data_IF_560899253597
#
_entry.id   IF_560899253597
#
_cell.length_a   1.000
_cell.length_b   1.000
_cell.length_c   1.000
_cell.angle_alpha   90.00
_cell.angle_beta   90.00
_cell.angle_gamma   90.00
#
_symmetry.space_group_name_H-M   'P 1'
#
loop_
_entity.id
_entity.type
_entity.pdbx_description
1 polymer ?
#
# COMPACT_ATOMS: atom_id res chain seq x y z
N UNK A 1 -34.65 -69.14 -44.15
CA UNK A 1 -34.36 -67.69 -44.63
C UNK A 1 -33.65 -67.16 -43.67
N UNK A 2 -33.45 -66.11 -43.69
CA UNK A 2 -32.41 -65.32 -42.11
C UNK A 2 -31.57 -65.71 -41.64
N UNK A 3 -30.26 -65.33 -42.17
CA UNK A 3 -28.77 -64.84 -41.68
C UNK A 3 -28.08 -63.73 -41.78
N UNK A 4 -28.31 -62.73 -40.81
CA UNK A 4 -27.44 -61.71 -40.75
C UNK A 4 -26.00 -61.84 -40.76
N UNK A 5 -25.21 -61.40 -41.44
CA UNK A 5 -23.79 -61.16 -41.23
C UNK A 5 -23.32 -60.18 -40.23
N UNK A 6 -22.29 -61.03 -39.22
CA UNK A 6 -21.29 -60.41 -37.64
C UNK A 6 -20.07 -60.24 -38.62
N UNK A 7 -19.58 -59.38 -38.48
CA UNK A 7 -18.30 -58.98 -38.55
C UNK A 7 -17.74 -58.59 -37.48
N UNK A 8 -16.67 -59.62 -37.06
CA UNK A 8 -15.80 -59.64 -35.63
C UNK A 8 -14.38 -59.05 -36.52
N UNK A 9 -13.91 -58.63 -35.84
CA UNK A 9 -12.21 -58.11 -35.54
C UNK A 9 -11.81 -58.23 -34.53
N UNK A 10 -10.38 -58.94 -34.38
CA UNK A 10 -9.97 -59.57 -33.41
C UNK A 10 -8.76 -59.11 -32.50
N UNK A 11 -8.63 -58.55 -31.77
CA UNK A 11 -6.96 -58.24 -30.79
C UNK A 11 -5.62 -59.03 -31.80
N UNK A 12 -4.82 -58.67 -30.64
CA UNK A 12 -4.24 -58.26 -29.90
C UNK A 12 -3.12 -57.74 -29.64
N UNK A 13 -2.74 -56.48 -29.12
CA UNK A 13 -1.39 -56.59 -28.14
C UNK A 13 -0.97 -55.28 -27.49
N UNK A 14 -1.33 -55.37 -26.73
CA UNK A 14 -0.19 -55.44 -25.74
C UNK A 14 0.99 -54.11 -25.52
N UNK A 15 0.17 -52.76 -24.54
CA UNK A 15 1.48 -51.38 -24.34
C UNK A 15 0.88 -51.13 -22.92
N UNK A 16 1.04 -51.40 -21.75
CA UNK A 16 0.78 -51.26 -20.45
C UNK A 16 0.87 -49.53 -20.57
N UNK A 17 -0.13 -49.07 -19.83
CA UNK A 17 -0.66 -47.85 -19.95
C UNK A 17 0.48 -47.20 -18.94
N UNK A 18 1.41 -45.77 -19.17
CA UNK A 18 2.54 -45.10 -18.51
C UNK A 18 1.25 -44.93 -17.06
N UNK A 19 1.37 -45.04 -16.01
CA UNK A 19 1.54 -44.19 -14.26
C UNK A 19 1.35 -42.96 -14.38
N UNK A 20 0.19 -41.82 -14.30
CA UNK A 20 0.78 -40.84 -14.14
C UNK A 20 1.43 -40.36 -13.53
N UNK A 21 2.84 -39.87 -14.04
CA UNK A 21 3.60 -38.88 -13.32
C UNK A 21 2.98 -38.20 -12.46
N UNK A 22 2.98 -38.09 -11.23
CA UNK A 22 2.69 -37.25 -9.80
C UNK A 22 3.37 -35.94 -10.49
N UNK A 23 2.51 -35.01 -10.78
CA UNK A 23 2.97 -33.67 -10.99
C UNK A 23 3.82 -33.08 -9.68
N UNK A 24 4.65 -32.90 -9.82
CA UNK A 24 5.76 -32.51 -8.97
C UNK A 24 4.98 -31.12 -8.74
N UNK A 25 4.83 -31.27 -7.49
CA UNK A 25 3.94 -29.91 -6.27
C UNK A 25 5.43 -29.20 -7.00
N UNK A 26 4.99 -27.90 -7.11
CA UNK A 26 6.31 -26.99 -6.74
C UNK A 26 6.59 -26.83 -6.13
N UNK A 27 8.05 -26.96 -5.78
CA UNK A 27 9.21 -27.23 -4.51
C UNK A 27 9.15 -25.86 -4.30
N UNK A 28 8.56 -25.69 -2.69
CA UNK A 28 8.94 -24.04 -1.91
C UNK A 28 10.17 -24.23 -2.21
N UNK A 29 10.64 -23.45 -3.17
CA UNK A 29 11.86 -22.73 -3.27
C UNK A 29 11.56 -21.93 -2.38
N UNK A 30 12.35 -21.88 -1.13
CA UNK A 30 12.11 -21.17 -0.10
C UNK A 30 12.30 -19.72 -0.84
N UNK A 31 11.35 -18.19 -0.01
CA UNK A 31 11.20 -17.26 -0.51
C UNK A 31 12.28 -16.65 0.07
N UNK A 32 13.59 -16.96 -0.35
CA UNK A 32 14.72 -16.61 -0.33
C UNK A 32 15.28 -15.19 -0.47
N UNK A 33 16.23 -14.46 0.26
CA UNK A 33 15.96 -13.02 -0.10
C UNK A 33 17.13 -12.50 -1.16
N UNK A 34 17.57 -14.03 -1.79
CA UNK A 34 18.55 -14.12 -3.28
C UNK A 34 19.31 -15.47 -3.07
N UNK A 35 19.88 -15.13 -4.18
CA UNK A 35 20.96 -15.96 -4.58
C UNK A 35 21.92 -16.11 -3.76
N UNK A 36 23.05 -17.45 -2.85
CA UNK A 36 23.52 -17.70 -2.39
C UNK A 36 25.35 -16.59 -2.87
N UNK A 37 25.38 -16.57 -4.53
CA UNK A 37 26.06 -15.79 -5.07
C UNK A 37 25.59 -14.64 -4.99
N UNK A 38 24.78 -14.17 -5.42
CA UNK A 38 23.85 -12.57 -5.23
C UNK A 38 24.46 -12.42 -4.13
N UNK A 39 24.15 -12.73 -2.97
CA UNK A 39 23.76 -12.48 -1.69
C UNK A 39 25.71 -12.26 -1.11
N UNK A 40 26.88 -13.00 -1.49
CA UNK A 40 27.74 -12.95 -1.66
C UNK A 40 28.28 -11.12 -2.10
N UNK A 41 28.04 -11.02 -2.94
CA UNK A 41 28.59 -9.89 -3.57
C UNK A 41 27.70 -8.71 -2.95
N UNK A 42 26.38 -8.85 -2.90
CA UNK A 42 25.84 -7.98 -1.85
C UNK A 42 26.56 -7.98 -0.16
N UNK A 43 26.48 -8.66 0.00
CA UNK A 43 27.30 -8.62 1.40
C UNK A 43 28.62 -7.99 1.60
N UNK A 44 29.41 -7.78 0.04
CA UNK A 44 30.55 -6.93 -0.04
C UNK A 44 30.20 -5.43 -0.15
N UNK A 45 29.42 -4.85 0.06
CA UNK A 45 28.97 -3.47 -0.11
C UNK A 45 28.85 -3.13 1.34
N UNK A 46 29.69 -2.05 1.79
CA UNK A 46 30.22 -1.45 2.80
C UNK A 46 28.65 -0.57 3.03
N UNK A 47 28.19 -0.84 4.20
CA UNK A 47 26.95 0.74 4.34
C UNK A 47 27.64 1.54 5.50
N UNK A 48 27.81 3.00 5.30
CA UNK A 48 28.09 3.85 7.07
C UNK A 48 27.21 4.86 6.93
N UNK A 49 27.37 5.04 8.13
CA UNK A 49 25.77 6.42 8.64
C UNK A 49 25.23 5.47 9.40
N UNK A 50 24.53 6.54 10.59
CA UNK A 50 23.59 6.02 11.25
C UNK A 50 22.29 6.17 10.90
N UNK A 51 21.00 5.22 11.71
CA UNK A 51 20.38 5.01 11.25
C UNK A 51 19.56 6.56 10.70
N UNK A 52 18.01 6.82 9.97
CA UNK A 52 17.62 8.18 9.96
C UNK A 52 18.46 9.23 9.37
N UNK A 53 19.76 8.72 9.29
CA UNK A 53 20.90 9.89 8.34
C UNK A 53 21.09 8.82 6.63
N UNK A 54 21.55 10.26 6.17
CA UNK A 54 22.09 9.51 4.55
C UNK A 54 23.06 8.48 4.57
N UNK A 55 22.90 7.18 4.40
CA UNK A 55 23.96 6.56 4.31
C UNK A 55 25.21 6.49 3.05
N UNK A 56 26.27 6.38 3.24
CA UNK A 56 27.24 5.91 2.15
C UNK A 56 27.21 4.87 2.01
N UNK A 57 27.41 4.55 0.76
CA UNK A 57 27.81 2.93 -0.04
C UNK A 57 28.84 2.53 -0.57
N UNK A 58 29.32 2.29 -0.07
CA UNK A 58 31.08 1.82 -0.65
C UNK A 58 31.19 0.50 -1.60
N UNK A 59 31.71 0.29 -2.84
CA UNK A 59 31.69 -1.45 -3.30
C UNK A 59 32.42 -1.33 -4.82
N UNK A 60 33.02 -2.37 -4.90
CA UNK A 60 34.00 -2.23 -5.91
C UNK A 60 32.81 -2.16 -7.34
N UNK A 61 33.61 -1.62 -8.11
CA UNK A 61 32.48 -0.72 -9.21
C UNK A 61 33.43 -1.61 -10.93
N UNK A 62 32.66 -1.48 -11.81
CA UNK A 62 31.26 -1.86 -11.85
C UNK A 62 30.67 -2.66 -10.56
N UNK A 63 29.69 -2.54 -10.03
CA UNK A 63 29.01 -3.80 -9.33
C UNK A 63 27.50 -4.25 -10.33
N UNK A 64 28.14 -5.52 -10.61
CA UNK A 64 27.52 -6.62 -11.29
C UNK A 64 26.59 -7.63 -10.30
N UNK A 65 24.95 -7.70 -10.18
CA UNK A 65 24.34 -8.55 -9.96
C UNK A 65 23.54 -9.21 -10.91
N UNK A 66 23.43 -10.75 -10.69
CA UNK A 66 22.68 -11.65 -11.35
C UNK A 66 21.07 -11.69 -11.20
N UNK A 67 20.82 -11.61 -10.06
CA UNK A 67 18.89 -11.74 -9.83
C UNK A 67 19.07 -10.61 -8.88
N UNK A 68 18.22 -9.99 -8.16
CA UNK A 68 17.20 -9.32 -7.42
C UNK A 68 18.22 -9.98 -5.86
N UNK A 69 18.80 -9.06 -4.79
CA UNK A 69 19.17 -9.22 -3.46
C UNK A 69 18.91 -8.71 -2.72
N UNK A 70 18.37 -8.90 -1.31
CA UNK A 70 18.26 -7.82 -0.44
C UNK A 70 18.98 -8.61 1.14
N UNK A 71 19.64 -7.87 1.76
CA UNK A 71 19.96 -8.03 3.19
C UNK A 71 19.87 -7.32 4.27
N UNK A 72 19.61 -7.40 5.86
CA UNK A 72 19.31 -6.78 6.67
C UNK A 72 21.08 -6.27 7.14
N UNK A 73 21.10 -5.34 7.17
CA UNK A 73 22.13 -4.19 7.47
C UNK A 73 22.55 -4.32 8.93
N UNK A 74 21.26 -3.83 9.30
CA UNK A 74 20.64 -3.84 10.80
C UNK A 74 19.47 -4.07 11.29
N UNK A 75 19.14 -5.15 12.46
CA UNK A 75 17.73 -5.01 12.78
C UNK A 75 17.51 -3.55 13.05
N UNK A 76 16.10 -3.61 13.69
CA UNK A 76 15.17 -2.30 14.33
C UNK A 76 15.20 -3.08 15.09
N UNK A 77 14.48 -1.69 16.32
CA UNK A 77 14.32 -2.04 17.80
C UNK A 77 12.28 -1.91 17.98
N UNK A 78 12.39 -1.48 16.89
CA UNK A 78 10.59 -0.79 16.75
C UNK A 78 9.48 -1.70 16.98
N UNK A 79 8.40 -1.55 16.84
CA UNK A 79 7.52 -2.53 16.88
C UNK A 79 7.63 -3.92 15.39
N UNK A 80 7.18 -5.42 15.50
CA UNK A 80 7.34 -6.06 14.25
C UNK A 80 6.88 -5.57 13.21
N UNK A 81 7.48 -6.22 11.99
CA UNK A 81 6.74 -5.53 10.68
C UNK A 81 5.60 -6.66 10.61
N UNK A 82 4.68 -6.45 9.76
CA UNK A 82 3.41 -7.30 9.35
C UNK A 82 2.95 -6.97 8.17
N UNK A 83 2.76 -8.35 7.64
CA UNK A 83 2.53 -7.94 5.70
C UNK A 83 1.33 -7.69 5.38
N UNK A 84 1.03 -6.77 4.49
CA UNK A 84 -0.28 -5.82 4.34
C UNK A 84 -0.13 -4.57 4.76
N UNK A 85 0.76 -3.92 5.89
CA UNK A 85 1.45 -2.61 6.06
C UNK A 85 2.13 -2.10 5.36
N UNK A 86 1.48 -0.88 5.44
CA UNK A 86 2.16 0.71 4.43
C UNK A 86 3.76 0.56 5.38
N UNK A 87 4.84 0.64 4.86
CA UNK A 87 5.76 0.90 5.40
C UNK A 87 6.51 2.32 5.06
N UNK A 88 6.64 3.66 5.91
CA UNK A 88 6.85 4.71 5.54
C UNK A 88 9.01 4.18 5.83
N UNK A 89 9.11 4.49 4.75
CA UNK A 89 11.10 4.30 3.92
C UNK A 89 11.54 5.42 3.74
N UNK A 90 12.94 5.64 3.97
CA UNK A 90 14.05 6.04 3.52
C UNK A 90 14.82 5.34 2.75
N UNK A 91 14.67 6.06 1.48
CA UNK A 91 15.35 5.43 0.28
C UNK A 91 16.79 6.24 -0.25
N UNK A 92 17.80 5.30 -0.25
CA UNK A 92 19.11 6.00 -0.95
C UNK A 92 19.20 5.03 -2.39
N UNK A 93 19.26 5.45 -3.50
CA UNK A 93 19.65 4.57 -4.72
C UNK A 93 21.14 5.12 -5.13
N UNK A 94 21.88 4.04 -5.50
CA UNK A 94 22.94 4.73 -6.52
C UNK A 94 23.25 3.46 -7.65
N UNK A 95 23.77 4.31 -8.43
CA UNK A 95 24.06 3.37 -9.89
C UNK A 95 25.65 2.27 -9.63
N UNK A 96 25.55 1.30 -10.19
CA UNK A 96 26.00 0.45 -9.81
C UNK A 96 27.36 0.36 -10.44
N UNK A 97 27.56 1.70 -11.69
CA UNK A 97 28.85 1.81 -12.33
C UNK A 97 29.55 2.71 -11.50
N UNK A 98 29.36 3.98 -11.48
CA UNK A 98 30.54 5.01 -10.45
C UNK A 98 29.58 5.04 -9.24
N UNK A 99 28.63 4.75 -8.96
CA UNK A 99 28.14 4.90 -7.84
C UNK A 99 27.72 5.93 -7.56
N UNK A 100 27.03 6.43 -8.23
CA UNK A 100 26.63 8.07 -8.79
C UNK A 100 25.24 7.78 -7.61
N UNK A 101 24.61 8.76 -6.99
CA UNK A 101 23.34 8.59 -6.87
C UNK A 101 22.25 9.23 -7.72
N UNK A 102 21.59 8.35 -7.56
CA UNK A 102 20.43 8.03 -8.50
C UNK A 102 18.97 8.64 -7.62
N UNK A 103 18.88 8.52 -6.29
CA UNK A 103 17.56 8.65 -5.25
C UNK A 103 18.38 8.63 -4.29
N UNK A 104 18.10 10.09 -3.57
CA UNK A 104 17.30 10.09 -1.81
C UNK A 104 15.90 11.04 -1.74
N UNK A 105 15.87 9.94 -0.15
CA UNK A 105 14.65 10.55 0.31
C UNK A 105 15.28 11.35 1.37
N UNK A 106 15.88 11.37 1.56
CA UNK A 106 16.95 11.78 2.86
C UNK A 106 17.46 13.38 2.78
N UNK A 107 17.74 13.60 0.81
CA UNK A 107 18.01 14.96 0.78
C UNK A 107 17.10 15.91 0.30
N UNK A 108 15.98 15.29 0.40
CA UNK A 108 14.33 16.21 -0.24
C UNK A 108 13.43 16.18 1.82
N UNK A 109 13.87 15.42 2.65
CA UNK A 109 13.10 15.07 3.68
C UNK A 109 11.64 14.36 3.41
N UNK A 110 11.65 13.84 2.11
CA UNK A 110 10.62 12.98 1.97
C UNK A 110 10.24 11.53 1.74
N UNK A 111 10.03 10.64 2.65
CA UNK A 111 10.00 9.63 2.60
C UNK A 111 9.02 8.82 2.20
N UNK A 112 9.41 7.69 1.46
CA UNK A 112 8.28 6.70 0.75
C UNK A 112 7.25 5.69 1.17
N UNK A 113 6.55 5.38 0.77
CA UNK A 113 5.07 4.29 0.92
C UNK A 113 5.60 3.02 0.37
N UNK A 114 6.13 1.99 1.44
CA UNK A 114 6.27 0.62 0.27
C UNK A 114 5.27 -0.14 0.93
N UNK A 115 4.45 -0.87 0.45
CA UNK A 115 3.70 -1.99 0.95
C UNK A 115 4.83 -3.13 1.25
N UNK A 116 4.64 -3.83 2.46
CA UNK A 116 5.07 -5.05 2.47
C UNK A 116 4.50 -6.06 2.47
N UNK A 117 4.91 -7.10 1.55
CA UNK A 117 4.54 -7.95 1.06
C UNK A 117 4.19 -8.18 -0.37
N UNK A 118 4.49 -7.01 -1.26
CA UNK A 118 4.18 -6.58 -2.40
C UNK A 118 4.85 -7.83 -3.08
N UNK A 119 4.34 -8.38 -4.19
CA UNK A 119 4.66 -9.90 -5.02
C UNK A 119 5.62 -9.20 -6.27
N UNK A 120 5.58 -7.94 -6.12
CA UNK A 120 6.52 -7.56 -7.28
C UNK A 120 8.16 -7.32 -6.61
N UNK A 121 8.45 -7.22 -5.17
CA UNK A 121 9.48 -7.91 -4.43
C UNK A 121 9.84 -8.65 -3.91
N UNK A 122 9.94 -10.26 -4.14
CA UNK A 122 9.52 -10.95 -3.49
C UNK A 122 11.68 -11.00 -2.12
N UNK A 123 12.11 -10.73 -2.71
CA UNK A 123 13.93 -10.98 -2.18
C UNK A 123 13.40 -9.99 -1.09
N UNK A 124 12.85 -8.71 -1.10
CA UNK A 124 12.85 -7.65 -0.19
C UNK A 124 11.47 -8.22 0.72
N UNK A 125 10.97 -9.05 0.37
CA UNK A 125 9.76 -9.45 1.74
C UNK A 125 10.56 -10.26 2.07
N UNK A 126 11.15 -11.29 1.87
CA UNK A 126 11.87 -12.07 2.47
C UNK A 126 13.20 -11.18 3.44
N UNK A 127 13.77 -10.42 3.23
CA UNK A 127 14.29 -10.00 3.91
C UNK A 127 13.66 -9.55 4.92
N UNK A 128 12.54 -8.67 4.63
CA UNK A 128 11.89 -7.80 6.02
C UNK A 128 10.91 -8.80 6.78
N UNK A 129 11.15 -10.00 6.13
CA UNK A 129 10.29 -11.14 7.29
C UNK A 129 10.86 -11.25 8.54
N UNK A 130 10.04 -10.86 9.78
CA UNK A 130 10.48 -11.27 11.21
C UNK A 130 11.40 -9.92 11.54
N UNK A 131 11.61 -8.78 10.30
CA UNK A 131 12.13 -7.73 11.34
C UNK A 131 11.11 -6.63 11.77
N UNK A 132 11.73 -5.76 12.26
CA UNK A 132 10.90 -4.91 12.65
C UNK A 132 10.92 -2.95 12.33
N UNK A 133 10.61 -2.31 13.10
CA UNK A 133 10.70 -0.86 12.43
C UNK A 133 12.00 -0.37 12.87
N UNK A 134 12.53 0.67 12.48
CA UNK A 134 13.72 0.80 12.64
C UNK A 134 15.00 -0.36 11.82
N UNK A 135 14.47 -1.08 11.06
CA UNK A 135 15.62 -2.31 10.27
C UNK A 135 16.21 -0.94 9.02
N UNK A 136 17.22 -1.63 8.45
CA UNK A 136 17.52 -1.13 7.22
C UNK A 136 18.30 -2.19 6.64
N UNK A 137 17.74 -2.35 5.23
CA UNK A 137 17.34 -2.91 4.61
C UNK A 137 18.76 -2.65 3.35
N UNK A 138 19.62 -3.47 2.81
CA UNK A 138 20.30 -3.46 1.78
C UNK A 138 19.91 -3.89 0.53
N UNK A 139 19.65 -3.62 -0.58
CA UNK A 139 18.77 -4.45 -1.56
C UNK A 139 19.54 -3.56 -2.90
N UNK A 140 19.73 -5.27 -4.10
CA UNK A 140 19.90 -4.51 -5.08
C UNK A 140 19.19 -5.01 -5.96
N UNK A 141 19.04 -4.38 -7.23
CA UNK A 141 18.37 -4.96 -8.60
C UNK A 141 19.56 -4.73 -9.74
N UNK A 142 19.25 -5.97 -10.75
CA UNK A 142 20.13 -6.23 -11.99
C UNK A 142 19.85 -5.02 -12.91
N UNK A 143 21.36 -4.59 -13.31
CA UNK A 143 20.96 -3.80 -14.64
C UNK A 143 20.59 -4.52 -15.80
N UNK A 144 20.41 -3.57 -17.23
CA UNK A 144 19.61 -4.13 -18.03
C UNK A 144 19.35 -3.56 -19.35
N UNK A 145 18.65 -3.59 -20.26
CA UNK A 145 18.61 -2.88 -21.37
C UNK A 145 17.43 -1.78 -21.02
N UNK A 146 17.77 -0.75 -21.32
CA UNK A 146 16.36 0.84 -20.91
C UNK A 146 16.08 0.81 -22.66
N UNK A 147 15.52 2.06 -22.38
CA UNK A 147 14.67 3.02 -23.61
C UNK A 147 15.60 2.61 -24.38
N UNK A 148 15.19 2.73 -25.37
CA UNK A 148 15.88 3.26 -26.72
C UNK A 148 17.72 2.66 -26.63
N UNK A 149 17.65 1.21 -26.16
CA UNK A 149 18.06 0.35 -26.27
C UNK A 149 19.86 0.86 -25.51
N UNK A 150 19.96 1.79 -24.33
CA UNK A 150 20.90 2.10 -23.20
C UNK A 150 20.96 1.31 -22.28
N UNK A 151 22.22 0.60 -21.91
CA UNK A 151 22.37 -0.06 -20.63
C UNK A 151 21.63 0.70 -19.37
N UNK A 152 21.26 0.23 -18.71
CA UNK A 152 20.92 0.55 -17.69
C UNK A 152 22.01 0.21 -16.64
N UNK A 153 22.90 0.41 -15.58
CA UNK A 153 23.58 -0.20 -14.92
C UNK A 153 22.79 -0.53 -13.73
N UNK A 154 23.32 -1.69 -12.84
CA UNK A 154 22.48 -2.33 -11.54
C UNK A 154 22.53 -1.16 -10.91
N UNK A 155 21.36 -1.70 -9.60
CA UNK A 155 21.12 -0.15 -9.10
C UNK A 155 21.33 -1.07 -7.28
N UNK A 156 21.89 -0.18 -6.29
CA UNK A 156 22.55 -0.68 -4.81
C UNK A 156 21.67 0.24 -4.61
N UNK A 157 20.81 0.22 -3.35
CA UNK A 157 20.38 0.68 -2.79
C UNK A 157 19.77 0.25 -1.02
N UNK A 158 20.01 1.23 -0.13
CA UNK A 158 19.12 1.26 1.29
C UNK A 158 18.08 1.34 1.65
N UNK A 159 17.21 0.85 2.31
CA UNK A 159 15.81 0.37 2.23
C UNK A 159 15.73 0.99 4.48
N UNK A 160 15.69 2.26 4.45
CA UNK A 160 15.05 1.89 5.95
C UNK A 160 13.85 2.35 6.43
N UNK A 161 13.60 1.53 7.01
CA UNK A 161 12.01 1.05 7.41
C UNK A 161 11.59 2.05 8.76
N UNK A 162 11.47 3.54 8.72
CA UNK A 162 11.36 4.71 9.43
C UNK A 162 10.07 4.97 10.51
N UNK A 163 8.82 3.74 9.93
CA UNK A 163 7.84 3.89 10.57
C UNK A 163 6.84 2.80 9.67
N UNK A 164 5.40 2.34 10.03
CA UNK A 164 4.23 1.94 9.31
C UNK A 164 3.00 2.44 9.51
N UNK A 165 2.51 2.84 8.59
CA UNK A 165 1.72 3.72 8.66
C UNK A 165 0.57 2.98 8.94
N UNK A 166 -0.24 4.02 10.24
CA UNK A 166 -1.37 3.44 11.09
C UNK A 166 -2.48 2.95 9.93
N UNK A 167 -3.45 1.83 10.63
CA UNK A 167 -4.54 1.33 9.84
C UNK A 167 -5.75 2.02 10.20
N UNK A 168 -5.59 3.15 10.74
CA UNK A 168 -6.79 3.59 11.77
C UNK A 168 -6.40 4.90 12.45
N UNK A 169 -7.25 6.04 12.71
CA UNK A 169 -7.18 7.04 13.25
C UNK A 169 -7.21 6.86 14.98
N UNK A 170 -6.17 7.34 15.29
CA UNK A 170 -5.36 7.14 16.93
C UNK A 170 -5.62 8.84 17.16
N UNK A 171 -6.12 8.50 18.63
CA UNK A 171 -6.16 10.29 19.09
C UNK A 171 -7.50 10.24 20.59
N UNK A 172 -7.56 11.50 20.95
CA UNK A 172 -8.85 11.49 21.83
C UNK A 172 -9.93 11.50 21.54
N UNK A 173 -11.18 10.62 21.49
CA UNK A 173 -12.34 10.79 20.83
C UNK A 173 -12.82 12.26 21.01
N UNK A 174 -14.03 12.78 20.12
CA UNK A 174 -14.59 13.81 20.58
C UNK A 174 -15.80 13.52 20.71
N UNK A 175 -17.06 14.25 21.17
CA UNK A 175 -17.80 13.88 21.52
C UNK A 175 -18.69 15.13 20.62
N UNK A 176 -19.85 14.25 19.33
CA UNK A 176 -20.28 15.44 18.30
C UNK A 176 -20.92 16.58 18.80
N UNK A 177 -20.84 18.15 18.42
CA UNK A 177 -21.62 19.24 19.01
C UNK A 177 -22.69 19.20 18.21
N UNK A 178 -22.87 19.05 16.76
CA UNK A 178 -24.37 19.60 16.39
C UNK A 178 -25.52 18.35 16.40
N UNK A 179 -26.95 18.72 16.65
CA UNK A 179 -27.54 18.35 16.41
C UNK A 179 -28.11 17.76 14.88
N UNK A 180 -28.75 16.59 14.67
CA UNK A 180 -28.75 15.78 13.59
C UNK A 180 -27.89 15.38 12.64
N UNK A 181 -27.00 15.06 13.58
CA UNK A 181 -25.62 14.50 12.44
C UNK A 181 -25.96 12.94 12.26
N UNK A 182 -25.59 12.37 11.42
CA UNK A 182 -25.50 10.69 11.34
C UNK A 182 -24.40 10.10 12.80
N UNK A 183 -25.21 8.99 12.72
CA UNK A 183 -24.49 8.45 14.29
C UNK A 183 -23.22 7.27 13.73
N UNK A 184 -22.22 7.32 14.13
CA UNK A 184 -20.73 6.48 13.84
C UNK A 184 -20.76 5.80 14.95
N UNK A 185 -20.47 4.10 14.77
CA UNK A 185 -19.87 3.33 15.43
C UNK A 185 -18.89 2.83 15.05
N UNK A 186 -18.35 2.43 15.89
CA UNK A 186 -16.40 1.75 15.31
C UNK A 186 -16.66 -0.15 15.77
N UNK A 187 -16.50 -0.84 14.53
CA UNK A 187 -15.77 -1.98 15.36
C UNK A 187 -14.43 -2.15 15.62
N UNK A 188 -14.03 -3.85 15.93
CA UNK A 188 -12.88 -3.69 16.80
C UNK A 188 -11.71 -3.56 15.93
N UNK A 189 -12.04 -3.50 14.55
CA UNK A 189 -11.05 -3.36 13.49
C UNK A 189 -10.95 -1.68 13.18
N UNK A 190 -11.50 -0.93 13.60
CA UNK A 190 -11.66 0.08 13.24
C UNK A 190 -12.90 0.33 12.70
N UNK A 191 -13.05 -0.51 11.43
CA UNK A 191 -14.28 0.23 10.65
C UNK A 191 -15.90 0.23 11.51
N UNK A 192 -15.86 1.77 10.61
CA UNK A 192 -17.34 2.77 11.03
C UNK A 192 -18.48 1.72 10.47
N UNK A 193 -19.42 2.63 11.13
CA UNK A 193 -20.79 2.15 10.98
C UNK A 193 -21.93 3.46 10.91
N UNK A 194 -22.18 3.61 9.88
CA UNK A 194 -22.87 4.94 9.82
C UNK A 194 -23.99 4.89 9.58
N UNK A 195 -24.77 5.39 10.62
CA UNK A 195 -26.72 5.57 10.88
C UNK A 195 -27.13 6.95 10.32
N UNK A 196 -28.00 6.71 9.65
CA UNK A 196 -28.49 7.80 8.89
C UNK A 196 -29.71 8.14 9.32
N UNK A 197 -29.99 7.60 10.15
CA UNK A 197 -31.32 7.41 11.01
C UNK A 197 -31.62 8.78 11.89
N UNK A 198 -32.75 9.79 10.76
CA UNK A 198 -33.15 11.10 11.61
C UNK A 198 -31.90 12.03 11.48
N UNK A 199 -30.79 11.92 10.41
CA UNK A 199 -29.71 13.15 10.18
C UNK A 199 -30.80 14.15 9.25
N UNK A 200 -30.32 15.03 9.35
CA UNK A 200 -30.76 16.08 8.74
C UNK A 200 -30.07 16.72 7.69
N UNK A 201 -30.81 16.78 6.23
CA UNK A 201 -30.01 17.18 4.79
C UNK A 201 -29.24 18.55 5.31
N UNK A 202 -27.80 18.34 4.59
CA UNK A 202 -27.64 19.64 4.96
C UNK A 202 -27.29 20.51 3.74
N UNK A 203 -27.39 21.74 4.08
CA UNK A 203 -27.43 23.16 3.32
C UNK A 203 -25.94 24.00 3.15
N UNK A 204 -24.86 23.33 4.14
CA UNK A 204 -23.26 23.55 3.83
C UNK A 204 -23.01 21.97 4.71
N UNK A 205 -21.31 22.22 3.96
CA UNK A 205 -20.50 21.03 4.40
C UNK A 205 -20.63 21.28 6.00
N UNK A 206 -20.66 19.94 6.66
CA UNK A 206 -20.68 19.59 7.66
C UNK A 206 -19.08 18.71 8.11
N UNK A 207 -18.33 19.19 9.21
CA UNK A 207 -17.38 18.86 9.34
C UNK A 207 -17.25 18.50 10.95
N UNK A 208 -17.20 17.27 11.47
CA UNK A 208 -17.13 16.87 12.91
C UNK A 208 -16.20 16.14 12.91
N UNK A 209 -14.93 16.88 13.72
CA UNK A 209 -14.05 15.69 14.10
C UNK A 209 -14.63 14.52 15.70
N UNK A 210 -14.23 13.45 14.89
CA UNK A 210 -14.79 12.18 16.20
C UNK A 210 -13.96 11.54 16.74
N UNK A 211 -12.33 11.39 16.28
CA UNK A 211 -11.70 11.46 16.95
C UNK A 211 -10.28 12.60 16.75
N UNK A 212 -10.16 13.28 17.38
CA UNK A 212 -8.58 14.30 17.17
C UNK A 212 -7.15 13.65 17.83
N UNK A 213 -6.58 13.78 16.39
CA UNK A 213 -5.30 13.41 16.16
C UNK A 213 -4.24 14.22 16.84
N UNK A 214 -3.30 13.69 16.84
CA UNK A 214 -1.45 14.65 17.29
C UNK A 214 -0.46 14.81 16.26
N UNK A 215 -1.53 14.32 15.21
CA UNK A 215 -0.15 14.48 13.95
C UNK A 215 -0.17 16.01 13.81
N UNK A 216 1.11 16.22 12.26
CA UNK A 216 0.80 17.61 11.82
C UNK A 216 -0.40 17.89 10.78
N UNK A 217 -0.82 19.55 10.88
CA UNK A 217 -1.83 19.69 10.09
C UNK A 217 -1.89 19.70 8.61
N UNK A 218 -3.40 19.40 7.90
CA UNK A 218 -3.33 18.58 7.07
C UNK A 218 -3.03 19.80 5.71
N UNK A 219 -2.48 20.10 4.84
CA UNK A 219 -2.12 21.39 3.87
C UNK A 219 -2.51 21.11 2.71
N UNK A 220 -3.67 22.63 2.19
CA UNK A 220 -3.49 22.25 0.69
C UNK A 220 -2.22 22.46 0.07
N UNK A 221 -2.63 21.23 -1.30
CA UNK A 221 -0.96 20.82 -1.95
C UNK A 221 -0.37 19.93 -1.49
N UNK A 222 -0.94 18.85 -0.28
CA UNK A 222 -0.16 17.73 -0.08
C UNK A 222 -1.06 16.12 -0.83
N UNK A 223 -0.10 15.22 -0.31
CA UNK A 223 -1.24 14.23 -0.45
C UNK A 223 -1.31 13.60 0.93
N UNK A 224 -2.84 13.05 1.00
CA UNK A 224 -3.05 12.38 2.39
C UNK A 224 -3.28 10.81 1.85
N UNK A 225 -2.77 9.80 2.88
CA UNK A 225 -3.35 8.73 3.12
C UNK A 225 -4.66 9.05 3.83
N UNK A 226 -5.52 7.91 3.71
CA UNK A 226 -6.68 7.89 4.15
C UNK A 226 -6.87 6.33 4.07
N UNK A 227 -8.04 6.22 5.41
CA UNK A 227 -9.00 5.19 5.18
C UNK A 227 -10.40 5.83 5.51
N UNK A 228 -11.28 5.30 4.28
CA UNK A 228 -12.67 6.30 4.36
C UNK A 228 -13.77 5.25 3.67
N UNK A 229 -15.32 5.35 4.48
CA UNK A 229 -16.34 4.65 4.29
C UNK A 229 -17.81 6.06 3.99
N UNK A 230 -17.84 5.82 2.95
CA UNK A 230 -18.81 6.59 2.17
C UNK A 230 -20.12 5.66 1.70
N UNK A 231 -21.42 7.05 2.48
CA UNK A 231 -22.55 6.48 2.41
C UNK A 231 -23.64 7.39 1.87
N UNK A 232 -24.32 6.55 0.96
CA UNK A 232 -25.48 7.99 0.95
C UNK A 232 -26.11 8.42 1.80
N UNK A 233 -26.68 9.35 2.11
CA UNK A 233 -27.74 10.15 3.03
C UNK A 233 -28.59 9.81 3.39
N UNK A 234 -29.32 9.44 2.04
CA UNK A 234 -30.95 9.13 1.52
C UNK A 234 -31.13 7.57 2.40
N UNK A 235 -30.37 7.10 2.84
CA UNK A 235 -30.58 5.53 2.85
C UNK A 235 -29.32 5.16 3.95
N UNK A 236 -28.25 5.41 3.64
CA UNK A 236 -27.32 4.43 4.51
C UNK A 236 -26.68 3.76 3.50
N UNK A 237 -26.66 3.49 1.86
CA UNK A 237 -26.32 2.60 1.83
C UNK A 237 -25.16 3.22 1.03
N UNK A 238 -23.81 2.21 1.83
CA UNK A 238 -22.48 2.14 0.91
C UNK A 238 -22.20 1.96 -0.31
N UNK A 239 -21.28 3.27 -0.45
CA UNK A 239 -21.43 2.74 -2.66
C UNK A 239 -19.52 3.20 -2.25
N UNK A 240 -19.21 3.20 -1.27
CA UNK A 240 -17.10 3.32 -1.00
C UNK A 240 -17.07 3.11 0.41
N UNK A 241 -15.98 2.12 -0.01
CA UNK A 241 -15.02 1.65 1.15
C UNK A 241 -13.73 1.34 1.25
N UNK A 242 -12.92 2.13 1.78
CA UNK A 242 -11.33 1.57 1.74
C UNK A 242 -10.66 -0.03 2.73
N UNK A 243 -11.80 0.05 3.72
CA UNK A 243 -11.87 -0.90 4.36
C UNK A 243 -12.16 -2.31 3.81
N UNK A 244 -12.84 -2.08 2.58
CA UNK A 244 -13.39 -3.15 1.67
C UNK A 244 -12.54 -3.54 1.10
N UNK A 245 -11.44 -2.67 0.26
CA UNK A 245 -10.54 -2.86 -0.64
C UNK A 245 -9.12 -3.38 0.47
N UNK A 246 -9.46 -3.80 2.09
CA UNK A 246 -8.18 -3.60 2.81
C UNK A 246 -7.10 -2.92 3.30
N UNK A 247 -7.40 -1.75 2.24
CA UNK A 247 -6.21 -0.91 2.54
C UNK A 247 -6.05 0.16 2.23
N UNK A 248 -5.61 1.46 3.18
CA UNK A 248 -5.72 2.57 2.84
C UNK A 248 -5.39 3.81 1.14
N UNK A 249 -6.36 4.35 1.25
CA UNK A 249 -5.97 4.83 -0.41
C UNK A 249 -5.52 6.46 0.21
N UNK A 250 -4.54 6.64 -1.50
CA UNK A 250 -3.74 7.69 -1.59
C UNK A 250 -4.55 9.17 -2.01
N UNK A 251 -4.37 10.19 -2.07
CA UNK A 251 -4.88 11.27 -2.81
C UNK A 251 -4.33 12.65 -2.52
N UNK A 252 -4.37 13.49 -3.63
CA UNK A 252 -3.74 14.80 -3.29
C UNK A 252 -5.25 15.30 -2.87
N UNK A 253 -5.00 16.37 -1.97
CA UNK A 253 -5.79 17.14 -1.15
C UNK A 253 -5.75 18.72 -1.40
N UNK A 254 -6.75 19.50 -1.23
CA UNK A 254 -6.61 21.05 -1.77
C UNK A 254 -6.45 21.39 -3.00
N UNK A 255 -6.39 20.62 -4.00
CA UNK A 255 -6.13 20.91 -5.32
C UNK A 255 -7.25 20.25 -6.46
N UNK A 256 -8.66 19.75 -6.34
CA UNK A 256 -9.30 19.53 -6.77
C UNK A 256 -8.90 18.23 -7.48
N UNK A 257 -8.86 17.09 -7.04
CA UNK A 257 -8.06 15.48 -7.02
C UNK A 257 -9.26 14.82 -6.52
N UNK A 258 -9.95 15.70 -5.30
CA UNK A 258 -11.03 14.87 -4.81
C UNK A 258 -12.50 15.92 -5.02
N UNK A 259 -13.81 15.07 -4.59
CA UNK A 259 -14.69 16.24 -4.79
C UNK A 259 -14.45 17.04 -3.35
N UNK A 260 -15.27 18.65 -3.65
CA UNK A 260 -14.89 19.69 -2.98
C UNK A 260 -15.21 19.80 -1.46
N UNK A 261 -16.06 18.91 -1.30
CA UNK A 261 -16.36 18.76 0.43
C UNK A 261 -15.26 17.49 1.26
N UNK A 262 -14.18 17.29 0.40
CA UNK A 262 -13.13 16.55 0.73
C UNK A 262 -12.09 17.70 1.10
N UNK A 263 -11.32 17.81 0.20
CA UNK A 263 -10.57 19.45 -0.15
C UNK A 263 -10.76 20.70 0.77
N UNK A 264 -12.28 20.51 1.25
CA UNK A 264 -12.75 21.97 1.74
C UNK A 264 -12.91 21.14 3.50
N UNK A 265 -13.09 20.19 3.19
CA UNK A 265 -13.02 19.38 4.84
C UNK A 265 -12.50 18.99 5.97
N UNK A 266 -11.09 18.13 4.80
CA UNK A 266 -9.92 17.26 5.37
C UNK A 266 -9.00 18.33 5.46
N UNK A 267 -8.36 19.64 4.77
CA UNK A 267 -7.63 20.54 5.10
C UNK A 267 -7.87 21.50 6.30
N UNK A 268 -6.92 21.66 7.03
CA UNK A 268 -6.65 21.97 8.48
C UNK A 268 -6.75 20.90 9.42
N UNK A 269 -7.61 19.83 9.29
CA UNK A 269 -7.47 18.73 10.09
C UNK A 269 -6.13 18.27 10.38
N UNK A 270 -6.07 17.41 11.89
CA UNK A 270 -4.60 16.89 11.83
C UNK A 270 -4.71 15.20 11.36
N UNK A 271 -3.52 15.30 11.00
CA UNK A 271 -3.45 13.34 10.82
C UNK A 271 -3.17 12.87 12.54
N UNK A 272 -4.09 11.50 11.90
CA UNK A 272 -4.27 10.72 12.95
C UNK A 272 -5.73 10.74 13.57
N UNK A 273 -6.75 12.11 13.29
CA UNK A 273 -7.80 12.46 13.44
C UNK A 273 -9.08 11.54 12.29
N UNK A 274 -10.07 10.77 13.19
CA UNK A 274 -11.52 10.85 12.51
C UNK A 274 -12.20 12.06 12.42
N UNK A 275 -12.81 12.01 11.37
CA UNK A 275 -13.37 13.31 10.52
C UNK A 275 -14.88 13.03 9.81
N UNK A 276 -15.87 13.25 10.33
CA UNK A 276 -17.24 13.06 10.08
C UNK A 276 -17.63 13.86 9.29
N UNK A 277 -17.35 14.02 8.04
CA UNK A 277 -18.20 14.77 6.87
C UNK A 277 -19.29 14.68 6.56
N UNK A 278 -20.42 15.79 6.40
CA UNK A 278 -21.31 15.15 5.70
C UNK A 278 -22.05 16.30 4.37
N UNK A 279 -22.17 16.18 3.29
CA UNK A 279 -21.31 16.54 2.26
C UNK A 279 -22.49 17.09 1.22
N UNK A 280 -23.26 18.49 1.08
CA UNK A 280 -24.43 18.47 0.01
C UNK A 280 -24.14 18.23 -0.97
N UNK A 281 -25.03 17.55 -1.80
CA UNK A 281 -24.77 17.13 -3.72
C UNK A 281 -24.03 18.41 -4.12
N UNK A 282 -23.80 19.44 -4.15
CA UNK A 282 -23.37 20.51 -4.91
C UNK A 282 -21.80 20.74 -4.63
N UNK A 283 -21.29 19.80 -3.39
CA UNK A 283 -19.90 19.63 -3.17
C UNK A 283 -18.88 18.48 -3.20
N UNK A 284 -20.70 17.61 -3.54
CA UNK A 284 -19.93 16.09 -4.27
C UNK A 284 -20.23 15.98 -5.50
N UNK A 285 -20.75 15.35 -6.36
CA UNK A 285 -21.40 15.35 -7.33
C UNK A 285 -22.04 16.29 -8.22
N UNK A 286 -22.93 16.62 -7.76
CA UNK A 286 -24.20 17.74 -8.10
C UNK A 286 -24.94 17.23 -9.18
N UNK A 287 -25.82 17.25 -10.20
CA UNK A 287 -25.93 16.81 -11.51
C UNK A 287 -25.69 15.73 -11.93
N UNK A 288 -24.40 14.78 -11.40
CA UNK A 288 -23.98 14.20 -12.25
C UNK A 288 -24.28 12.74 -11.37
N UNK A 289 -24.55 11.68 -12.33
CA UNK A 289 -25.38 10.51 -12.10
C UNK A 289 -23.69 9.74 -12.21
N UNK A 290 -23.15 8.78 -10.94
CA UNK A 290 -22.11 8.58 -10.69
C UNK A 290 -22.21 6.52 -10.31
N UNK A 291 -22.37 5.72 -10.56
CA UNK A 291 -22.79 4.40 -10.59
C UNK A 291 -21.42 4.04 -9.37
N UNK A 292 -22.49 3.79 -8.13
CA UNK A 292 -23.80 3.21 -7.54
C UNK A 292 -24.43 4.83 -7.23
N UNK A 293 -23.57 6.02 -7.13
CA UNK A 293 -24.20 6.95 -6.75
C UNK A 293 -25.31 7.64 -7.72
N UNK A 294 -26.50 8.12 -7.32
CA UNK A 294 -27.77 9.23 -8.28
C UNK A 294 -26.68 10.69 -8.23
N UNK A 295 -27.79 11.17 -9.02
CA UNK A 295 -27.71 12.29 -9.15
C UNK A 295 -28.17 13.57 -7.92
N UNK A 296 -27.34 14.76 -7.87
CA UNK A 296 -28.02 15.31 -6.46
C UNK A 296 -28.17 14.74 -5.18
N UNK A 297 -27.28 13.77 -4.82
CA UNK A 297 -27.04 13.09 -3.86
C UNK A 297 -26.18 13.39 -2.72
N UNK A 298 -26.59 13.46 -1.84
CA UNK A 298 -25.62 14.01 -0.37
C UNK A 298 -25.06 12.67 -0.16
N UNK A 299 -23.67 13.32 0.64
CA UNK A 299 -22.92 12.41 0.60
C UNK A 299 -22.64 11.92 2.45
N UNK A 300 -22.37 10.85 2.87
CA UNK A 300 -21.85 10.92 4.13
C UNK A 300 -20.32 10.20 4.25
N UNK A 301 -19.33 10.69 4.80
CA UNK A 301 -18.07 10.10 5.02
C UNK A 301 -17.51 9.89 6.25
N UNK A 302 -17.16 8.96 6.50
CA UNK A 302 -16.02 8.81 8.32
C UNK A 302 -14.50 8.59 7.43
N UNK A 303 -13.85 9.74 7.55
CA UNK A 303 -12.38 9.79 6.92
C UNK A 303 -11.50 9.55 7.92
N UNK A 304 -10.35 8.60 8.31
CA UNK A 304 -9.54 8.57 8.95
C UNK A 304 -8.27 9.35 8.60
N UNK A 305 -7.86 9.71 8.73
CA UNK A 305 -6.23 10.75 8.28
C UNK A 305 -5.43 10.00 9.24
N UNK A 306 -4.42 8.99 8.22
CA UNK A 306 -3.43 8.52 8.48
C UNK A 306 -2.05 8.99 8.44
N UNK A 307 -1.77 9.14 7.54
CA UNK A 307 -0.38 10.26 6.99
C UNK A 307 -0.97 11.89 6.00
N UNK A 308 -0.22 12.83 5.70
CA UNK A 308 -0.26 13.85 4.93
C UNK A 308 1.45 14.52 4.79
N UNK A 309 1.56 14.38 3.56
CA UNK A 309 3.16 14.97 2.97
C UNK A 309 2.96 15.58 1.35
#
# INVERSE_FOLDING_TARGET
MTTTLLLTACGSADEPADEPTAAATPDAAEESAGTPEDLELLGAVQVEGEFGSEPTLTFDQPFEIGAPAALVVSEGDGDPLEEGQIMVVDVLAVSGDAGETLQSTYADGSPERLPFGDPGFPQLNAALAGQNVGARILYAVPGGAGQEGEEVPATVLTIDVVDVLPTRAEGTPVEPTAEGLPTVTLAEDGTPTIDVEGATEPTELVVQTLIEGEGPVVESGQNISVQYHGVLLSDGTVFDSSWERGQPAQFGIGVGQVIQGWDQGLVGQKVGSQVLLVIPSELAYGDQDRDPIPANSDLVFVVDILDAY
#
